data_IF_217752465886
#
_entry.id   IF_217752465886
#
_cell.length_a   1.000
_cell.length_b   1.000
_cell.length_c   1.000
_cell.angle_alpha   90.00
_cell.angle_beta   90.00
_cell.angle_gamma   90.00
#
_symmetry.space_group_name_H-M   'P 1'
#
loop_
_entity.id
_entity.type
_entity.pdbx_description
1 polymer ?
#
# COMPACT_ATOMS: atom_id res chain seq x y z
N UNK A 1 -8.58 -20.23 -44.05
CA UNK A 1 -7.59 -20.18 -42.38
C UNK A 1 -6.77 -19.48 -43.12
N UNK A 2 -6.27 -18.48 -42.10
CA UNK A 2 -5.41 -17.19 -42.62
C UNK A 2 -3.75 -17.96 -41.95
N UNK A 3 -3.29 -17.85 -43.26
CA UNK A 3 -2.02 -18.71 -43.06
C UNK A 3 -0.98 -17.54 -41.99
N UNK A 4 -0.31 -18.09 -41.10
CA UNK A 4 0.59 -17.63 -40.46
C UNK A 4 1.90 -17.40 -40.69
N UNK A 5 2.49 -16.23 -40.25
CA UNK A 5 4.02 -15.96 -41.29
C UNK A 5 5.04 -16.58 -40.61
N UNK A 6 5.25 -17.90 -41.47
CA UNK A 6 6.23 -18.72 -41.23
C UNK A 6 7.87 -17.68 -41.78
N UNK A 7 7.80 -16.42 -41.08
CA UNK A 7 9.40 -15.36 -40.70
C UNK A 7 10.04 -15.87 -39.13
N UNK A 8 11.45 -15.81 -39.68
CA UNK A 8 11.56 -15.83 -38.07
C UNK A 8 11.21 -14.79 -36.78
N UNK A 9 10.01 -14.71 -36.39
CA UNK A 9 9.70 -13.44 -35.47
C UNK A 9 10.43 -13.07 -34.55
N UNK A 10 11.03 -11.86 -34.56
CA UNK A 10 11.45 -10.86 -33.83
C UNK A 10 11.38 -11.16 -32.38
N UNK A 11 11.95 -12.15 -31.47
CA UNK A 11 11.24 -11.91 -30.59
C UNK A 11 12.53 -11.92 -29.06
N UNK A 12 12.07 -11.29 -27.68
CA UNK A 12 12.70 -11.59 -27.02
C UNK A 12 12.40 -11.90 -25.84
N UNK A 13 12.51 -12.75 -24.91
CA UNK A 13 12.30 -13.53 -23.22
C UNK A 13 13.03 -12.85 -22.18
N UNK A 14 12.89 -12.05 -21.37
CA UNK A 14 13.61 -11.67 -20.04
C UNK A 14 12.30 -11.88 -19.42
N UNK A 15 13.46 -12.03 -18.03
CA UNK A 15 12.34 -12.11 -16.78
C UNK A 15 12.71 -11.39 -15.56
N UNK A 16 12.11 -10.96 -15.17
CA UNK A 16 11.92 -10.19 -13.72
C UNK A 16 11.75 -11.13 -11.80
N UNK A 17 12.41 -11.04 -11.42
CA UNK A 17 12.95 -11.59 -9.85
C UNK A 17 12.40 -10.45 -8.79
N UNK A 18 12.08 -10.85 -7.77
CA UNK A 18 11.32 -10.34 -6.07
C UNK A 18 10.65 -11.55 -5.74
N UNK A 19 11.29 -11.31 -4.60
CA UNK A 19 10.93 -12.27 -3.69
C UNK A 19 11.11 -13.53 -4.63
N UNK A 20 10.38 -14.71 -4.09
CA UNK A 20 9.63 -15.89 -4.85
C UNK A 20 8.71 -15.58 -6.18
N UNK A 21 8.79 -14.71 -6.46
CA UNK A 21 7.96 -14.35 -7.66
C UNK A 21 8.75 -14.40 -8.78
N UNK A 22 8.28 -14.75 -10.04
CA UNK A 22 8.89 -15.22 -11.41
C UNK A 22 8.11 -14.24 -12.38
N UNK A 23 8.39 -13.11 -13.04
CA UNK A 23 7.52 -12.98 -14.18
C UNK A 23 8.67 -13.40 -15.54
N UNK A 24 7.67 -13.93 -16.38
CA UNK A 24 8.25 -13.73 -18.16
C UNK A 24 7.60 -12.84 -18.70
N UNK A 25 8.55 -12.16 -19.30
CA UNK A 25 8.11 -10.81 -20.20
C UNK A 25 8.14 -11.82 -22.05
N UNK A 26 7.37 -12.17 -22.91
CA UNK A 26 8.13 -12.22 -24.28
C UNK A 26 7.28 -10.52 -24.96
N UNK A 27 8.90 -10.06 -25.60
CA UNK A 27 8.56 -9.03 -26.54
C UNK A 27 8.82 -9.42 -27.87
N UNK A 28 8.02 -8.56 -28.48
CA UNK A 28 7.83 -8.95 -29.80
C UNK A 28 7.39 -7.67 -30.70
N UNK A 29 7.96 -7.27 -31.99
CA UNK A 29 7.21 -6.55 -32.76
C UNK A 29 5.99 -6.53 -32.37
N UNK A 30 5.19 -4.79 -32.98
CA UNK A 30 4.01 -5.36 -32.96
C UNK A 30 3.24 -3.69 -32.42
N UNK A 31 2.17 -3.93 -31.73
CA UNK A 31 0.96 -2.49 -32.18
C UNK A 31 1.32 -1.91 -30.66
N UNK A 32 1.95 -2.30 -29.88
CA UNK A 32 2.02 -1.80 -28.49
C UNK A 32 1.30 -2.48 -27.52
N UNK A 33 0.85 -3.56 -27.61
CA UNK A 33 -0.54 -4.60 -27.07
C UNK A 33 -0.10 -5.07 -25.76
N UNK A 34 -0.13 -4.42 -24.21
CA UNK A 34 0.77 -5.67 -23.10
C UNK A 34 -0.33 -6.22 -22.70
N UNK A 35 0.24 -7.46 -22.67
CA UNK A 35 -0.99 -8.69 -21.99
C UNK A 35 -0.56 -9.62 -20.83
N UNK A 36 -0.95 -9.14 -20.03
CA UNK A 36 -0.79 -9.93 -18.13
C UNK A 36 -1.57 -11.65 -18.34
N UNK A 37 -1.04 -12.65 -18.42
CA UNK A 37 -1.49 -13.85 -18.54
C UNK A 37 -2.88 -14.15 -19.52
N UNK A 38 -2.99 -13.58 -19.93
CA UNK A 38 -4.38 -13.60 -21.24
C UNK A 38 -5.10 -11.87 -20.92
N UNK A 39 -4.83 -11.86 -19.93
CA UNK A 39 -5.83 -10.32 -20.00
C UNK A 39 -4.96 -9.33 -20.23
N UNK A 40 -5.78 -7.95 -20.03
CA UNK A 40 -5.33 -6.61 -20.91
C UNK A 40 -4.40 -6.29 -19.50
N UNK A 41 -3.30 -5.08 -19.70
CA UNK A 41 -2.77 -4.84 -18.45
C UNK A 41 -3.51 -4.09 -17.24
N UNK A 42 -4.76 -3.36 -18.11
CA UNK A 42 -5.77 -2.67 -17.25
C UNK A 42 -6.47 -3.43 -15.93
N UNK A 43 -6.67 -5.08 -16.27
CA UNK A 43 -7.37 -5.56 -15.11
C UNK A 43 -6.32 -6.54 -14.19
N UNK A 44 -5.30 -6.02 -14.14
CA UNK A 44 -4.15 -6.35 -13.32
C UNK A 44 -5.02 -6.04 -11.54
N UNK A 45 -4.99 -7.03 -10.47
CA UNK A 45 -5.47 -6.56 -9.10
C UNK A 45 -4.00 -6.83 -8.16
N UNK A 46 -3.79 -6.14 -7.09
CA UNK A 46 -4.30 -4.67 -6.59
C UNK A 46 -4.54 -3.74 -7.63
N UNK A 47 -5.21 -2.65 -7.65
CA UNK A 47 -5.39 -1.20 -8.90
C UNK A 47 -4.79 -0.30 -8.21
N UNK A 48 -4.12 -0.22 -7.31
CA UNK A 48 -3.36 0.99 -6.49
C UNK A 48 -1.92 0.58 -6.98
N UNK A 49 -1.14 -0.38 -6.99
CA UNK A 49 0.29 -0.99 -7.52
C UNK A 49 0.09 -1.18 -9.20
N UNK A 50 -0.91 -1.37 -9.72
CA UNK A 50 -1.25 -1.14 -11.04
C UNK A 50 -0.27 -0.50 -12.06
N UNK A 51 -0.04 0.83 -11.33
CA UNK A 51 0.81 1.78 -11.41
C UNK A 51 2.21 1.67 -11.82
N UNK A 52 2.75 0.81 -10.78
CA UNK A 52 4.42 0.28 -10.66
C UNK A 52 4.54 -0.21 -12.06
N UNK A 53 3.25 -1.06 -12.43
CA UNK A 53 3.53 -1.79 -13.75
C UNK A 53 3.75 -0.91 -14.74
N UNK A 54 2.80 -0.03 -14.99
CA UNK A 54 2.95 1.25 -16.38
C UNK A 54 3.97 1.99 -15.92
N UNK A 55 4.69 2.13 -14.79
CA UNK A 55 5.86 3.01 -15.10
C UNK A 55 7.19 3.23 -15.86
N UNK A 56 7.44 2.09 -16.22
CA UNK A 56 8.44 1.57 -17.49
C UNK A 56 8.01 1.96 -19.01
N UNK A 57 6.70 1.85 -19.14
CA UNK A 57 6.33 2.41 -20.39
C UNK A 57 6.19 3.75 -20.37
N UNK A 58 5.61 4.56 -19.16
CA UNK A 58 5.09 5.77 -19.01
C UNK A 58 6.55 6.70 -19.26
N UNK A 59 7.54 6.37 -17.91
CA UNK A 59 8.90 6.58 -18.23
C UNK A 59 9.80 7.16 -20.19
N UNK A 60 9.06 5.73 -20.86
CA UNK A 60 9.98 5.65 -22.22
C UNK A 60 9.17 6.63 -23.28
N UNK A 61 7.32 6.92 -22.84
CA UNK A 61 6.77 7.64 -23.97
C UNK A 61 6.22 6.68 -24.85
N UNK A 62 5.46 6.99 -25.23
CA UNK A 62 4.26 6.13 -25.97
C UNK A 62 4.76 5.66 -27.11
N UNK A 63 5.63 6.42 -27.51
CA UNK A 63 6.33 6.32 -29.24
C UNK A 63 7.40 5.02 -29.53
N UNK A 64 8.21 4.82 -28.07
CA UNK A 64 8.63 3.81 -28.03
C UNK A 64 8.23 2.46 -27.72
N UNK A 65 6.80 2.01 -26.77
CA UNK A 65 6.32 1.33 -26.37
C UNK A 65 5.27 1.42 -27.84
N UNK A 66 5.05 1.46 -28.74
CA UNK A 66 3.88 1.70 -29.65
C UNK A 66 4.40 0.44 -30.59
N UNK A 67 5.97 0.33 -30.61
CA UNK A 67 6.61 -0.57 -31.92
C UNK A 67 6.52 -1.99 -31.08
N UNK A 68 6.06 -2.43 -30.23
CA UNK A 68 6.17 -3.50 -29.19
C UNK A 68 5.35 -3.73 -28.57
N UNK A 69 5.28 -5.21 -28.90
CA UNK A 69 3.82 -5.59 -28.35
C UNK A 69 4.40 -7.06 -27.02
N UNK A 70 4.01 -6.96 -25.49
CA UNK A 70 4.67 -7.51 -24.74
C UNK A 70 3.86 -8.62 -23.85
N UNK A 71 4.11 -9.56 -24.01
CA UNK A 71 3.05 -10.95 -23.48
C UNK A 71 3.90 -11.28 -22.06
N UNK A 72 3.22 -11.21 -20.97
CA UNK A 72 3.58 -11.06 -19.53
C UNK A 72 3.27 -12.89 -18.83
N UNK A 73 3.71 -13.36 -18.49
CA UNK A 73 3.42 -14.59 -17.81
C UNK A 73 3.95 -14.22 -16.24
N UNK A 74 3.72 -14.84 -15.13
CA UNK A 74 3.95 -14.53 -13.81
C UNK A 74 3.67 -15.65 -13.05
N UNK A 75 4.38 -16.15 -12.19
CA UNK A 75 4.22 -17.85 -11.47
C UNK A 75 5.12 -17.08 -9.43
N UNK A 76 4.52 -17.61 -8.86
CA UNK A 76 4.91 -17.32 -7.39
C UNK A 76 5.02 -16.47 -6.77
N UNK A 77 5.34 -16.21 -5.80
CA UNK A 77 4.86 -15.05 -4.79
C UNK A 77 3.19 -14.32 -4.42
N UNK A 78 3.28 -13.56 -3.77
CA UNK A 78 1.97 -12.78 -3.59
C UNK A 78 2.28 -11.60 -4.27
N UNK A 79 0.71 -11.20 -4.55
CA UNK A 79 0.56 -9.89 -5.50
C UNK A 79 1.55 -8.43 -5.46
N UNK A 80 2.24 -8.26 -4.31
CA UNK A 80 3.09 -7.03 -4.70
C UNK A 80 4.46 -7.70 -5.12
N UNK A 81 4.96 -8.73 -4.93
CA UNK A 81 6.03 -9.39 -4.89
C UNK A 81 5.80 -9.64 -6.74
N UNK A 82 5.15 -10.12 -7.43
CA UNK A 82 4.45 -10.00 -8.83
C UNK A 82 4.18 -8.97 -9.31
N UNK A 83 3.71 -7.81 -9.06
CA UNK A 83 3.97 -6.73 -9.60
C UNK A 83 5.47 -5.91 -9.90
N UNK A 84 6.19 -5.69 -8.94
CA UNK A 84 7.69 -5.47 -8.50
C UNK A 84 8.28 -6.52 -9.85
N UNK A 85 7.94 -7.73 -9.75
CA UNK A 85 8.88 -8.79 -10.84
C UNK A 85 8.21 -8.57 -12.57
N UNK A 86 6.74 -8.24 -12.35
CA UNK A 86 6.62 -7.46 -13.62
C UNK A 86 6.71 -6.47 -14.39
N UNK A 87 6.90 -5.15 -13.25
CA UNK A 87 7.91 -4.11 -13.62
C UNK A 87 9.37 -4.42 -13.90
N UNK A 88 9.70 -5.09 -13.30
CA UNK A 88 11.22 -5.58 -13.48
C UNK A 88 11.23 -6.12 -15.16
N UNK A 89 10.36 -7.43 -15.57
CA UNK A 89 10.29 -7.75 -16.71
C UNK A 89 10.15 -7.06 -17.95
N UNK A 90 9.26 -6.14 -17.64
CA UNK A 90 8.83 -5.43 -18.67
C UNK A 90 9.93 -4.33 -19.07
N UNK A 91 10.87 -3.69 -18.13
CA UNK A 91 11.73 -2.72 -17.96
C UNK A 91 13.02 -3.35 -18.91
N UNK A 92 13.31 -4.72 -18.50
CA UNK A 92 14.32 -5.66 -19.23
C UNK A 92 14.65 -5.96 -20.63
N UNK A 93 12.87 -6.18 -20.61
CA UNK A 93 12.32 -6.53 -22.06
C UNK A 93 12.89 -5.38 -23.28
N UNK A 94 12.30 -4.51 -22.84
CA UNK A 94 12.46 -3.22 -23.59
C UNK A 94 13.78 -2.72 -23.62
N UNK A 95 15.08 -2.55 -22.71
CA UNK A 95 16.26 -2.48 -23.34
C UNK A 95 16.77 -4.03 -24.15
N UNK A 96 16.30 -5.23 -23.86
CA UNK A 96 16.95 -6.07 -24.56
C UNK A 96 16.33 -6.43 -25.67
N UNK A 97 15.34 -5.82 -26.14
CA UNK A 97 14.45 -5.84 -27.43
C UNK A 97 15.58 -5.01 -28.20
N UNK A 98 15.80 -3.21 -27.53
CA UNK A 98 16.79 -2.79 -28.32
C UNK A 98 17.97 -2.71 -28.56
N UNK A 99 18.66 -3.75 -27.63
CA UNK A 99 19.93 -4.22 -27.99
C UNK A 99 20.15 -4.96 -29.32
N UNK A 100 18.93 -6.08 -29.02
CA UNK A 100 19.15 -6.76 -30.72
C UNK A 100 18.82 -6.34 -31.64
N UNK A 101 17.57 -5.24 -31.75
CA UNK A 101 16.80 -5.19 -33.16
C UNK A 101 16.78 -3.51 -33.70
N UNK A 102 17.57 -2.94 -32.85
CA UNK A 102 17.24 -1.23 -33.19
C UNK A 102 18.64 -1.17 -32.83
N UNK A 103 19.66 -0.16 -32.20
CA UNK A 103 20.73 0.20 -32.00
C UNK A 103 21.43 0.29 -30.39
N UNK A 104 22.63 0.22 -30.49
CA UNK A 104 23.36 0.61 -28.72
C UNK A 104 23.27 1.93 -28.24
N UNK A 105 23.07 3.22 -29.41
CA UNK A 105 22.71 4.25 -28.94
C UNK A 105 21.12 4.63 -27.83
N UNK A 106 20.23 3.82 -28.66
CA UNK A 106 18.86 4.07 -28.08
C UNK A 106 19.02 3.42 -26.70
N UNK A 107 19.90 2.12 -27.31
CA UNK A 107 19.59 1.39 -25.85
C UNK A 107 20.00 1.92 -24.12
N UNK A 108 21.56 2.32 -24.69
CA UNK A 108 22.00 3.75 -23.38
C UNK A 108 21.28 4.33 -22.69
N UNK A 109 20.68 5.52 -23.86
CA UNK A 109 19.60 6.22 -23.40
C UNK A 109 18.55 5.84 -22.48
N UNK A 110 17.97 4.84 -22.98
CA UNK A 110 16.73 3.81 -22.24
C UNK A 110 17.08 3.39 -20.63
N UNK A 111 18.27 2.69 -20.95
CA UNK A 111 18.82 1.88 -19.70
C UNK A 111 19.05 3.34 -18.36
N UNK A 112 19.45 4.22 -19.20
CA UNK A 112 20.10 5.63 -18.05
C UNK A 112 19.00 6.64 -17.58
N UNK A 113 17.32 6.32 -18.67
CA UNK A 113 16.39 6.64 -18.05
C UNK A 113 15.70 6.19 -16.94
N UNK A 114 15.97 4.60 -17.62
CA UNK A 114 15.13 3.96 -16.47
C UNK A 114 15.90 3.52 -14.47
N UNK A 115 17.05 3.89 -15.11
CA UNK A 115 18.51 3.20 -13.91
C UNK A 115 18.42 4.94 -13.00
N UNK A 116 18.18 6.21 -14.26
CA UNK A 116 17.64 7.38 -13.18
C UNK A 116 16.57 7.55 -12.10
N UNK A 117 15.54 6.78 -13.08
CA UNK A 117 14.03 6.69 -11.74
C UNK A 117 14.25 5.40 -10.75
N UNK A 118 14.91 4.69 -11.58
CA UNK A 118 14.99 3.50 -10.51
C UNK A 118 15.91 2.77 -10.80
N UNK A 119 16.48 1.89 -9.92
CA UNK A 119 17.78 1.00 -10.07
C UNK A 119 16.80 -0.44 -9.80
N UNK A 120 15.67 -0.66 -8.96
CA UNK A 120 15.31 -2.06 -9.39
C UNK A 120 14.62 -2.35 -10.96
N UNK A 121 14.23 -1.43 -11.18
CA UNK A 121 13.95 -1.57 -12.76
C UNK A 121 14.69 -2.64 -13.87
N UNK A 122 15.93 -2.27 -13.12
CA UNK A 122 17.13 -3.52 -14.56
C UNK A 122 17.82 -4.42 -13.04
N UNK A 123 18.18 -4.04 -11.82
CA UNK A 123 18.76 -4.96 -11.42
C UNK A 123 17.70 -5.36 -10.19
N UNK A 124 17.60 -6.85 -9.87
CA UNK A 124 17.14 -7.28 -9.05
C UNK A 124 17.12 -7.34 -7.65
N UNK A 125 16.55 -7.39 -6.77
CA UNK A 125 16.82 -7.22 -5.32
C UNK A 125 16.98 -8.70 -5.04
N UNK A 126 18.16 -8.78 -4.51
CA UNK A 126 18.42 -9.74 -3.79
C UNK A 126 17.70 -10.51 -2.51
N UNK A 127 16.90 -9.83 -1.92
CA UNK A 127 16.83 -9.98 -0.62
C UNK A 127 15.76 -11.38 -0.66
N UNK A 128 15.82 -12.34 0.29
CA UNK A 128 15.00 -13.48 0.56
C UNK A 128 14.71 -13.74 1.99
N UNK A 129 13.67 -14.39 2.14
CA UNK A 129 13.23 -14.80 3.73
C UNK A 129 14.59 -15.51 4.38
N UNK A 130 15.12 -15.36 5.27
CA UNK A 130 16.28 -15.75 6.13
C UNK A 130 15.35 -17.03 7.04
N UNK A 131 16.36 -17.89 6.92
CA UNK A 131 15.54 -19.28 7.49
C UNK A 131 15.10 -19.45 8.86
N UNK A 132 14.20 -19.65 9.32
CA UNK A 132 13.83 -19.64 10.59
C UNK A 132 15.25 -20.44 11.64
N UNK A 133 15.54 -19.53 12.80
CA UNK A 133 16.50 -20.55 13.75
C UNK A 133 15.88 -21.35 14.55
N UNK A 134 16.31 -22.37 14.89
CA UNK A 134 16.14 -23.58 15.46
C UNK A 134 15.19 -23.48 16.79
N UNK A 135 15.30 -22.24 17.36
CA UNK A 135 14.25 -22.20 18.58
C UNK A 135 13.88 -21.85 19.03
N UNK A 136 13.65 -20.13 17.97
CA UNK A 136 12.78 -18.98 17.32
C UNK A 136 11.46 -18.90 16.77
N UNK A 137 10.85 -18.32 16.83
CA UNK A 137 9.15 -17.84 16.05
C UNK A 137 9.90 -17.10 14.89
N UNK A 138 11.14 -16.66 14.88
CA UNK A 138 11.27 -15.60 14.34
C UNK A 138 13.11 -15.97 13.07
N UNK A 139 13.34 -15.53 12.08
CA UNK A 139 14.57 -15.72 11.64
C UNK A 139 15.89 -14.46 12.64
N UNK A 140 15.14 -13.61 13.29
CA UNK A 140 16.16 -12.27 14.07
C UNK A 140 15.02 -12.50 15.62
N UNK A 141 16.29 -12.90 16.70
CA UNK A 141 16.68 -12.53 17.26
C UNK A 141 18.19 -11.95 17.46
N UNK A 142 18.79 -10.67 17.50
CA UNK A 142 20.00 -10.14 17.68
C UNK A 142 19.60 -9.36 18.82
N UNK A 143 19.57 -9.89 19.92
CA UNK A 143 20.27 -8.75 21.10
C UNK A 143 21.26 -9.71 21.76
N UNK A 144 22.37 -10.12 21.36
CA UNK A 144 23.64 -10.74 21.99
C UNK A 144 22.90 -9.89 23.36
N UNK A 145 23.01 -10.52 24.86
CA UNK A 145 23.58 -10.22 25.82
C UNK A 145 24.98 -10.07 25.98
N UNK A 146 25.45 -8.88 26.22
CA UNK A 146 26.61 -8.29 26.79
C UNK A 146 26.95 -9.00 27.84
N UNK A 147 26.84 -10.63 28.29
CA UNK A 147 26.86 -10.98 29.47
C UNK A 147 27.63 -12.75 29.52
N UNK A 148 27.77 -13.14 27.84
CA UNK A 148 28.36 -14.74 27.89
C UNK A 148 29.60 -14.75 27.70
N UNK A 149 30.79 -13.72 27.51
CA UNK A 149 31.96 -14.25 27.49
C UNK A 149 32.63 -13.49 28.98
N UNK A 150 32.13 -13.68 29.90
CA UNK A 150 32.89 -13.16 31.31
C UNK A 150 33.61 -14.64 31.83
N UNK A 151 33.03 -15.84 31.31
CA UNK A 151 33.29 -16.92 31.92
C UNK A 151 34.42 -17.79 31.35
N UNK A 152 34.43 -17.42 30.00
CA UNK A 152 35.98 -18.01 29.44
C UNK A 152 36.96 -17.56 29.40
N UNK A 153 37.29 -16.09 30.18
CA UNK A 153 38.15 -15.17 29.83
C UNK A 153 39.09 -15.03 31.64
N UNK A 154 37.79 -15.43 32.68
CA UNK A 154 37.90 -15.95 33.95
C UNK A 154 38.42 -17.14 34.63
N UNK A 155 39.10 -18.13 33.76
CA UNK A 155 39.36 -19.56 33.63
C UNK A 155 41.26 -19.07 33.93
N UNK A 156 41.92 -17.98 33.67
CA UNK A 156 43.60 -17.58 33.71
C UNK A 156 43.77 -17.16 34.55
N UNK A 157 43.28 -16.64 35.52
CA UNK A 157 43.89 -15.98 36.75
C UNK A 157 43.82 -16.61 37.50
N UNK A 158 44.83 -17.50 37.76
CA UNK A 158 45.56 -17.49 39.78
C UNK A 158 47.17 -17.78 38.97
N UNK A 159 47.69 -17.22 38.23
CA UNK A 159 48.97 -16.93 38.20
C UNK A 159 49.60 -15.78 37.64
N UNK A 160 49.15 -14.50 37.91
CA UNK A 160 49.31 -12.99 38.34
C UNK A 160 49.47 -12.41 39.71
N UNK A 161 48.38 -13.30 40.66
CA UNK A 161 48.72 -12.67 41.98
C UNK A 161 50.50 -12.59 42.78
N UNK A 162 50.97 -13.36 42.53
CA UNK A 162 52.40 -14.08 42.93
C UNK A 162 53.51 -13.00 42.66
N UNK A 163 53.47 -11.94 41.99
CA UNK A 163 54.91 -11.30 41.71
C UNK A 163 54.69 -10.08 41.46
N UNK A 164 53.63 -9.45 42.21
CA UNK A 164 53.62 -8.24 42.90
C UNK A 164 54.13 -8.19 44.42
N UNK A 165 54.92 -8.71 44.53
CA UNK A 165 55.96 -8.52 46.00
C UNK A 165 57.26 -8.22 45.16
N UNK A 166 58.06 -7.22 44.72
CA UNK A 166 59.16 -6.56 44.25
C UNK A 166 58.87 -5.25 43.12
N UNK A 167 59.57 -4.52 43.67
CA UNK A 167 59.37 -3.18 42.89
C UNK A 167 60.32 -3.32 41.86
N UNK A 168 59.74 -2.52 40.51
CA UNK A 168 60.73 -1.39 40.28
C UNK A 168 60.20 -0.42 38.80
N UNK A 169 60.29 0.36 38.63
CA UNK A 169 60.22 1.60 37.86
C UNK A 169 59.97 1.24 36.55
N UNK A 170 58.78 1.65 35.49
CA UNK A 170 59.41 2.28 35.04
C UNK A 170 58.08 3.17 34.08
N UNK A 171 57.50 4.65 34.24
CA UNK A 171 56.52 5.11 33.70
C UNK A 171 56.49 5.87 32.47
N UNK A 172 57.56 5.51 31.29
CA UNK A 172 57.97 6.04 29.84
C UNK A 172 56.97 5.58 29.29
N UNK A 173 57.10 4.25 29.05
CA UNK A 173 56.53 2.96 28.15
C UNK A 173 55.30 3.07 27.62
N UNK A 174 54.37 3.57 28.68
CA UNK A 174 52.69 3.27 28.14
C UNK A 174 52.50 4.31 27.68
N UNK A 175 52.74 5.74 27.69
CA UNK A 175 52.38 6.61 26.60
C UNK A 175 52.59 6.78 25.36
N UNK A 176 54.12 5.85 24.68
CA UNK A 176 54.27 6.15 23.61
C UNK A 176 52.97 4.83 22.61
N UNK A 177 52.78 3.78 23.45
CA UNK A 177 51.82 2.90 23.34
C UNK A 177 49.97 3.39 22.88
N UNK A 178 49.53 4.40 23.57
CA UNK A 178 48.59 5.17 23.36
C UNK A 178 48.59 6.28 22.50
N UNK A 179 49.62 6.94 22.22
CA UNK A 179 49.69 8.30 21.21
C UNK A 179 49.28 7.46 19.38
N UNK A 180 50.01 6.02 19.77
CA UNK A 180 49.88 5.23 18.13
C UNK A 180 48.60 4.93 18.23
N UNK A 181 47.52 4.57 18.89
CA UNK A 181 46.25 3.68 18.26
C UNK A 181 45.68 5.12 18.30
N UNK A 182 45.50 6.69 18.47
CA UNK A 182 45.15 7.66 18.22
C UNK A 182 44.98 8.16 17.05
N UNK A 183 45.82 7.81 16.19
CA UNK A 183 46.48 8.31 14.93
C UNK A 183 45.16 7.15 14.01
N UNK A 184 44.95 5.73 14.38
CA UNK A 184 44.63 4.79 13.40
C UNK A 184 43.05 4.67 13.17
N UNK A 185 43.21 5.76 13.90
CA UNK A 185 40.93 5.98 13.54
C UNK A 185 40.68 7.20 13.46
N UNK A 186 41.27 7.56 12.46
CA UNK A 186 40.90 8.99 11.89
C UNK A 186 40.40 9.06 10.16
N UNK A 187 40.91 7.67 9.86
CA UNK A 187 40.11 7.54 8.12
C UNK A 187 38.98 6.26 8.45
N UNK A 188 37.84 6.90 7.90
CA UNK A 188 36.89 5.81 7.33
C UNK A 188 34.81 6.85 7.78
N UNK A 189 35.05 7.27 7.13
CA UNK A 189 33.60 8.56 6.82
C UNK A 189 33.02 7.92 5.53
N UNK A 190 31.67 7.51 6.01
CA UNK A 190 30.66 7.69 4.85
C UNK A 190 29.53 8.71 5.91
N UNK A 191 29.37 9.63 5.21
CA UNK A 191 28.33 10.38 5.21
C UNK A 191 26.90 9.99 5.74
N UNK A 192 25.91 10.63 5.65
CA UNK A 192 24.58 10.13 6.34
C UNK A 192 23.70 11.18 5.30
N UNK A 193 22.59 10.30 4.56
CA UNK A 193 21.57 11.07 4.08
C UNK A 193 20.39 10.00 4.55
N UNK A 194 19.37 10.34 4.94
CA UNK A 194 17.97 9.90 4.69
C UNK A 194 17.03 9.60 5.67
N UNK A 195 16.24 9.81 6.74
CA UNK A 195 15.69 9.74 7.46
C UNK A 195 14.09 9.85 6.72
N UNK A 196 13.44 8.56 6.73
CA UNK A 196 12.15 8.89 6.18
C UNK A 196 11.22 7.73 7.14
N UNK A 197 10.55 7.81 8.37
CA UNK A 197 9.21 7.33 8.29
C UNK A 197 8.60 5.75 8.21
N UNK A 198 9.02 4.85 9.65
CA UNK A 198 8.53 3.99 9.42
C UNK A 198 7.56 3.81 10.73
N UNK A 199 6.03 3.36 10.27
CA UNK A 199 4.82 3.20 11.01
C UNK A 199 4.84 2.26 12.31
N UNK A 200 4.89 2.22 13.40
CA UNK A 200 5.51 1.32 14.46
C UNK A 200 4.12 0.29 14.47
N UNK A 201 4.43 -0.89 14.70
CA UNK A 201 4.08 -2.47 14.36
C UNK A 201 3.41 -2.40 16.03
N UNK A 202 2.27 -2.90 16.53
CA UNK A 202 1.51 -2.83 17.67
C UNK A 202 2.49 -3.74 18.89
N UNK A 203 3.05 -3.24 19.67
CA UNK A 203 3.84 -4.63 20.53
C UNK A 203 2.66 -5.95 21.05
N UNK A 204 3.55 -7.05 21.34
CA UNK A 204 2.72 -8.40 21.90
C UNK A 204 2.64 -8.20 23.20
N UNK A 205 1.74 -9.06 23.65
CA UNK A 205 1.49 -8.53 25.14
C UNK A 205 2.58 -8.60 25.81
N UNK A 206 3.68 -9.73 25.65
CA UNK A 206 4.84 -9.70 26.28
C UNK A 206 5.80 -8.78 26.59
N UNK A 207 5.89 -8.18 24.70
CA UNK A 207 6.25 -6.48 25.05
C UNK A 207 5.64 -5.82 25.24
N UNK A 208 4.36 -5.67 25.81
CA UNK A 208 3.62 -4.65 26.58
C UNK A 208 3.91 -4.88 28.38
N UNK A 209 4.12 -6.28 28.65
CA UNK A 209 4.52 -6.72 29.95
C UNK A 209 6.13 -6.04 30.31
N UNK A 210 6.40 -6.56 29.11
CA UNK A 210 7.95 -5.63 29.85
C UNK A 210 8.64 -4.25 29.75
N UNK A 211 7.25 -3.57 28.82
CA UNK A 211 6.86 -2.08 28.91
C UNK A 211 6.69 -1.94 29.89
N UNK A 212 5.66 -2.66 30.57
CA UNK A 212 5.06 -2.08 32.07
C UNK A 212 6.13 -2.00 33.05
N UNK A 213 6.48 -3.34 32.88
CA UNK A 213 7.70 -3.46 33.90
C UNK A 213 9.11 -2.54 33.71
N UNK A 214 9.35 -2.12 33.00
CA UNK A 214 10.24 -1.26 32.31
C UNK A 214 10.02 0.20 32.89
N UNK A 215 8.34 0.55 32.58
CA UNK A 215 7.95 1.98 33.27
C UNK A 215 7.92 1.64 34.58
N UNK A 216 7.54 0.44 35.24
CA UNK A 216 7.66 0.69 36.79
C UNK A 216 8.90 0.61 37.08
N UNK A 217 9.85 -0.09 36.67
CA UNK A 217 11.31 0.29 36.94
C UNK A 217 12.05 1.69 37.05
N UNK A 218 11.44 2.07 36.09
CA UNK A 218 11.80 3.64 35.55
C UNK A 218 11.40 4.73 36.68
N UNK A 219 9.99 4.27 36.90
CA UNK A 219 9.08 4.90 38.01
C UNK A 219 9.73 5.13 39.58
N UNK A 220 9.94 3.53 39.87
CA UNK A 220 11.14 3.31 40.92
C UNK A 220 11.94 3.98 41.41
N UNK A 221 12.58 4.12 40.19
CA UNK A 221 13.98 4.68 39.88
C UNK A 221 14.05 6.26 39.71
N UNK A 222 12.90 7.23 39.74
CA UNK A 222 13.01 8.42 39.17
C UNK A 222 13.16 9.41 40.82
N UNK A 223 14.47 9.83 40.60
CA UNK A 223 14.77 10.81 41.62
C UNK A 223 13.33 12.03 41.65
N UNK A 224 12.48 12.12 43.21
CA UNK A 224 11.52 13.10 43.58
C UNK A 224 12.38 14.26 42.75
N UNK A 225 13.40 14.88 42.40
CA UNK A 225 13.29 16.46 41.64
C UNK A 225 12.88 16.31 40.03
N UNK A 226 13.26 15.26 39.53
CA UNK A 226 13.07 15.20 38.32
C UNK A 226 11.50 14.79 37.91
N UNK A 227 10.51 14.14 38.67
CA UNK A 227 9.18 14.40 38.70
C UNK A 227 8.75 15.84 39.51
N UNK A 228 9.19 16.71 39.86
CA UNK A 228 9.07 17.60 39.90
C UNK A 228 9.17 18.69 38.82
N UNK A 229 10.14 18.72 38.36
CA UNK A 229 10.62 19.32 37.17
C UNK A 229 9.66 19.14 35.67
N UNK A 230 9.22 18.02 35.47
CA UNK A 230 8.71 17.07 34.43
C UNK A 230 7.05 18.10 34.93
N UNK A 231 6.50 18.00 36.36
CA UNK A 231 5.47 18.44 36.42
C UNK A 231 5.03 20.17 36.11
N UNK A 232 6.56 20.66 36.75
CA UNK A 232 6.59 21.64 36.25
C UNK A 232 6.30 22.47 35.00
N UNK A 233 6.95 21.36 33.71
CA UNK A 233 7.30 22.23 32.71
C UNK A 233 5.65 21.27 32.06
N UNK A 234 5.19 20.28 32.81
CA UNK A 234 3.84 19.96 31.88
C UNK A 234 2.76 20.88 32.34
N UNK A 235 3.10 21.58 33.58
CA UNK A 235 1.80 22.37 34.13
C UNK A 235 2.21 23.93 33.09
N UNK A 236 2.87 24.05 32.34
CA UNK A 236 3.35 25.36 31.92
C UNK A 236 2.73 25.07 29.99
N UNK A 237 3.24 23.67 29.55
CA UNK A 237 2.41 23.35 27.95
C UNK A 237 1.19 23.05 28.20
N UNK A 238 -0.11 22.70 29.17
CA UNK A 238 -1.21 22.99 29.77
C UNK A 238 -1.58 24.29 29.74
N UNK A 239 -0.97 25.06 30.08
CA UNK A 239 -1.48 26.48 30.37
C UNK A 239 -1.45 27.37 29.07
N UNK A 240 -0.34 26.78 28.14
CA UNK A 240 -0.54 27.48 26.65
C UNK A 240 -1.19 26.76 26.05
N UNK A 241 -1.57 25.57 26.01
CA UNK A 241 -2.36 24.87 25.12
C UNK A 241 -3.85 25.42 25.39
N UNK A 242 -4.15 25.72 27.22
CA UNK A 242 -5.53 26.21 27.06
C UNK A 242 -5.62 27.97 26.36
N UNK A 243 -4.56 28.79 26.67
CA UNK A 243 -4.48 29.87 26.04
C UNK A 243 -4.95 30.12 24.95
N UNK A 244 -4.50 28.68 23.66
CA UNK A 244 -4.76 28.86 22.76
C UNK A 244 -5.44 28.69 22.13
N UNK A 245 -6.00 27.67 22.84
CA UNK A 245 -7.89 27.06 22.91
C UNK A 245 -8.53 28.37 23.15
N UNK A 246 -8.19 29.14 24.01
CA UNK A 246 -9.25 30.63 24.54
C UNK A 246 -8.91 31.60 23.18
N UNK A 247 -7.79 31.64 22.65
CA UNK A 247 -7.74 32.55 21.60
C UNK A 247 -9.50 31.89 20.65
N UNK A 248 -10.06 32.95 20.35
CA UNK A 248 -11.19 32.31 19.20
C UNK A 248 -10.55 32.60 17.75
N UNK A 249 -9.01 32.42 17.35
CA UNK A 249 -8.86 32.13 16.35
C UNK A 249 -9.73 31.14 15.65
N UNK A 250 -9.14 29.96 16.54
CA UNK A 250 -9.59 28.25 16.12
C UNK A 250 -11.33 28.59 16.02
N UNK A 251 -12.04 29.31 16.74
CA UNK A 251 -13.67 29.48 16.02
C UNK A 251 -13.95 29.76 15.10
N UNK A 252 -13.16 31.13 14.54
CA UNK A 252 -13.44 31.71 13.33
C UNK A 252 -12.98 31.08 12.51
N UNK A 253 -12.12 30.54 12.51
CA UNK A 253 -11.64 29.33 11.14
C UNK A 253 -12.07 28.36 11.21
N UNK A 254 -12.74 27.56 11.95
CA UNK A 254 -13.55 26.17 11.61
C UNK A 254 -15.35 26.88 11.52
N UNK A 255 -15.64 28.17 11.65
CA UNK A 255 -16.88 28.62 11.23
C UNK A 255 -16.39 29.24 9.38
N UNK A 256 -15.70 29.57 9.29
CA UNK A 256 -15.17 29.88 7.82
C UNK A 256 -15.10 28.57 6.99
N UNK A 257 -14.68 27.14 7.41
CA UNK A 257 -15.04 26.25 6.75
C UNK A 257 -16.31 25.60 6.87
N UNK A 258 -16.62 25.99 7.61
CA UNK A 258 -18.63 25.32 8.00
C UNK A 258 -19.19 26.26 6.71
N UNK A 259 -19.18 27.40 6.94
CA UNK A 259 -19.62 28.40 5.97
C UNK A 259 -19.26 28.14 4.52
N UNK A 260 -17.68 27.54 4.19
CA UNK A 260 -17.35 27.30 2.82
C UNK A 260 -18.52 26.09 2.25
N UNK A 261 -18.24 24.86 3.21
CA UNK A 261 -19.25 23.76 2.89
C UNK A 261 -20.71 23.79 2.38
N UNK A 262 -21.59 24.86 3.52
CA UNK A 262 -22.42 25.32 3.07
C UNK A 262 -22.78 25.83 1.75
N UNK A 263 -21.99 27.00 1.63
CA UNK A 263 -21.86 27.54 0.35
C UNK A 263 -21.86 26.24 -1.31
N UNK A 264 -20.82 25.74 -0.48
CA UNK A 264 -20.55 24.22 -2.06
C UNK A 264 -21.64 23.68 -1.92
N UNK A 265 -22.55 23.03 -1.00
CA UNK A 265 -23.82 22.47 -1.46
C UNK A 265 -24.41 23.02 -2.07
N UNK A 266 -24.68 24.53 -1.57
CA UNK A 266 -25.84 25.15 -2.61
C UNK A 266 -25.34 25.14 -3.83
N UNK A 267 -24.39 25.30 -3.87
CA UNK A 267 -24.17 25.49 -5.24
C UNK A 267 -24.29 23.81 -6.39
N UNK A 268 -23.91 22.71 -5.49
CA UNK A 268 -24.39 21.40 -6.27
C UNK A 268 -26.12 20.99 -6.30
N UNK A 269 -26.57 21.49 -5.62
CA UNK A 269 -27.87 21.62 -5.50
C UNK A 269 -28.46 22.48 -6.36
N UNK A 270 -27.63 23.45 -6.84
CA UNK A 270 -28.58 24.23 -7.90
C UNK A 270 -28.41 23.71 -9.03
N UNK A 271 -26.91 22.76 -9.65
CA UNK A 271 -26.35 22.17 -10.54
C UNK A 271 -26.93 20.80 -10.59
N UNK A 272 -27.62 20.15 -10.17
CA UNK A 272 -28.42 19.06 -10.25
C UNK A 272 -29.85 19.64 -10.14
N UNK A 273 -30.52 20.67 -9.65
CA UNK A 273 -31.86 21.19 -10.33
C UNK A 273 -31.56 21.66 -11.87
N UNK A 274 -30.67 22.31 -12.66
CA UNK A 274 -29.98 22.52 -13.73
C UNK A 274 -30.58 21.20 -14.45
N UNK A 275 -29.19 20.09 -14.45
CA UNK A 275 -29.85 19.13 -15.15
C UNK A 275 -31.15 17.99 -14.54
N UNK A 276 -32.15 18.48 -13.70
CA UNK A 276 -33.16 17.77 -14.05
C UNK A 276 -34.34 18.57 -14.95
N UNK A 277 -34.35 19.74 -15.00
CA UNK A 277 -34.70 20.71 -16.13
C UNK A 277 -34.51 20.43 -17.34
N UNK A 278 -32.89 20.32 -17.67
CA UNK A 278 -32.81 19.68 -18.61
C UNK A 278 -33.17 18.50 -19.55
N UNK A 279 -33.12 17.71 -18.49
CA UNK A 279 -33.89 16.05 -18.92
C UNK A 279 -35.35 16.11 -18.97
N UNK A 280 -35.81 17.06 -17.95
CA UNK A 280 -37.67 17.64 -18.09
C UNK A 280 -37.44 17.81 -20.01
N UNK A 281 -36.95 18.98 -19.84
CA UNK A 281 -36.79 19.70 -21.67
C UNK A 281 -36.55 18.44 -22.84
N UNK A 282 -35.73 17.62 -22.64
CA UNK A 282 -35.30 16.49 -23.19
C UNK A 282 -36.33 15.50 -23.53
N UNK A 283 -37.23 15.06 -22.25
CA UNK A 283 -38.46 14.51 -22.61
C UNK A 283 -39.43 14.77 -23.26
N UNK A 284 -40.13 16.00 -23.29
CA UNK A 284 -40.80 17.19 -23.73
C UNK A 284 -40.49 16.84 -25.25
N UNK A 285 -39.42 17.25 -25.60
CA UNK A 285 -38.83 16.91 -26.93
C UNK A 285 -38.91 15.90 -27.51
N UNK A 286 -38.54 14.63 -26.48
CA UNK A 286 -38.39 13.23 -27.17
C UNK A 286 -40.24 12.61 -27.42
N UNK A 287 -40.60 13.26 -26.84
CA UNK A 287 -42.68 13.51 -26.77
C UNK A 287 -43.31 14.03 -28.09
N UNK A 288 -42.73 14.66 -28.40
CA UNK A 288 -42.87 15.72 -29.14
C UNK A 288 -42.63 14.78 -31.50
N UNK A 289 -41.31 14.38 -30.92
CA UNK A 289 -41.18 13.95 -32.23
C UNK A 289 -41.85 12.45 -33.02
N UNK A 290 -42.81 12.77 -33.48
CA UNK A 290 -43.05 11.39 -34.41
C UNK A 290 -42.41 10.31 -34.90
N UNK A 291 -42.36 9.32 -34.16
CA UNK A 291 -41.34 8.33 -35.14
C UNK A 291 -41.94 7.91 -36.01
N UNK A 292 -41.75 8.15 -37.21
CA UNK A 292 -41.54 7.62 -38.53
C UNK A 292 -40.33 8.48 -39.03
N UNK A 293 -39.50 7.73 -39.38
CA UNK A 293 -38.67 8.05 -40.41
C UNK A 293 -37.17 8.09 -39.74
N UNK A 294 -36.67 7.59 -38.90
CA UNK A 294 -35.48 7.03 -37.61
C UNK A 294 -33.86 6.51 -38.91
N UNK A 295 -33.53 6.99 -39.20
CA UNK A 295 -32.45 6.42 -39.62
C UNK A 295 -31.69 4.81 -39.18
N UNK A 296 -31.56 3.80 -39.69
CA UNK A 296 -31.10 2.60 -39.17
C UNK A 296 -30.13 2.49 -38.09
N UNK A 297 -28.99 3.56 -37.88
CA UNK A 297 -27.91 3.62 -37.17
C UNK A 297 -28.91 3.62 -36.16
N UNK A 298 -29.66 4.67 -35.80
CA UNK A 298 -30.33 5.44 -34.83
C UNK A 298 -31.07 3.92 -34.19
N UNK A 299 -31.48 3.47 -34.86
CA UNK A 299 -32.34 2.10 -34.32
C UNK A 299 -31.12 1.33 -33.46
N UNK A 300 -29.98 1.25 -34.14
CA UNK A 300 -29.24 0.45 -33.24
C UNK A 300 -28.61 0.47 -32.26
N UNK A 301 -28.75 2.18 -32.16
CA UNK A 301 -28.20 2.84 -30.83
C UNK A 301 -29.53 2.43 -29.69
N UNK A 302 -31.11 2.83 -29.84
CA UNK A 302 -32.06 2.81 -29.33
C UNK A 302 -31.89 1.39 -28.41
N UNK A 303 -31.82 0.21 -29.54
CA UNK A 303 -32.00 -1.00 -29.49
C UNK A 303 -30.73 -1.21 -27.82
N UNK A 304 -29.48 -0.76 -28.37
CA UNK A 304 -28.24 -0.57 -27.63
C UNK A 304 -28.89 0.12 -25.88
N UNK A 305 -29.45 1.07 -26.49
CA UNK A 305 -29.80 1.66 -24.94
C UNK A 305 -30.89 1.21 -23.82
N UNK A 306 -31.99 0.30 -24.75
CA UNK A 306 -33.71 -0.40 -23.99
C UNK A 306 -32.27 -1.50 -23.78
N UNK A 307 -31.34 -1.89 -23.97
CA UNK A 307 -30.22 -2.97 -23.35
C UNK A 307 -29.62 -3.11 -21.82
N UNK A 308 -29.04 -2.11 -21.97
CA UNK A 308 -28.52 -1.01 -20.98
C UNK A 308 -29.52 -0.54 -19.71
N UNK A 309 -30.56 -0.18 -20.44
CA UNK A 309 -31.19 -0.05 -19.37
C UNK A 309 -32.56 -1.17 -18.55
N UNK A 310 -32.15 -2.09 -19.27
CA UNK A 310 -32.98 -3.49 -18.73
C UNK A 310 -31.72 -4.29 -17.98
N UNK A 311 -29.98 -4.16 -18.27
CA UNK A 311 -29.62 -4.38 -17.92
C UNK A 311 -29.32 -3.75 -16.00
N UNK A 312 -29.84 -2.20 -16.33
CA UNK A 312 -29.47 -1.43 -15.14
C UNK A 312 -30.83 -1.99 -13.78
N UNK A 313 -31.97 -2.09 -14.24
CA UNK A 313 -33.01 -2.21 -13.74
C UNK A 313 -32.70 -4.36 -13.19
N UNK A 314 -32.39 -4.73 -13.84
CA UNK A 314 -31.63 -6.40 -12.78
C UNK A 314 -30.61 -6.13 -12.19
N UNK A 315 -29.39 -5.14 -12.36
CA UNK A 315 -28.71 -4.72 -11.13
C UNK A 315 -29.31 -4.25 -10.19
N UNK A 316 -30.13 -3.31 -9.99
CA UNK A 316 -30.71 -2.62 -9.04
C UNK A 316 -32.04 -3.89 -8.36
N UNK A 317 -32.32 -4.74 -9.05
CA UNK A 317 -32.78 -5.89 -8.07
C UNK A 317 -32.32 -6.69 -7.70
N UNK A 318 -30.93 -6.96 -7.99
CA UNK A 318 -30.06 -7.72 -7.78
C UNK A 318 -29.62 -7.08 -5.82
N UNK A 319 -29.46 -5.63 -5.97
CA UNK A 319 -28.80 -4.52 -5.06
C UNK A 319 -29.96 -4.96 -3.85
N UNK A 320 -31.05 -4.69 -3.97
CA UNK A 320 -32.35 -4.72 -3.55
C UNK A 320 -32.81 -6.33 -2.79
N UNK A 321 -32.07 -7.40 -3.26
CA UNK A 321 -32.00 -8.74 -2.76
C UNK A 321 -30.95 -9.21 -1.64
N UNK A 322 -29.66 -8.44 -2.03
CA UNK A 322 -28.64 -8.11 -1.15
C UNK A 322 -29.18 -7.40 0.23
N UNK A 323 -29.62 -6.10 -0.04
CA UNK A 323 -29.98 -5.37 1.11
C UNK A 323 -31.19 -6.07 1.59
N UNK A 324 -32.04 -6.80 1.10
CA UNK A 324 -33.14 -7.57 2.15
C UNK A 324 -32.59 -8.86 3.05
N UNK A 325 -31.30 -9.48 2.08
CA UNK A 325 -30.51 -10.60 2.96
C UNK A 325 -30.03 -10.10 4.32
N UNK A 326 -29.22 -9.04 3.74
CA UNK A 326 -28.24 -7.51 4.86
C UNK A 326 -29.37 -7.81 6.25
N UNK A 327 -30.51 -7.24 6.24
CA UNK A 327 -31.77 -6.88 6.97
C UNK A 327 -32.19 -8.23 7.97
N UNK A 328 -32.22 -9.34 7.32
CA UNK A 328 -32.60 -10.88 7.38
C UNK A 328 -32.02 -11.17 8.57
N UNK A 329 -30.12 -11.34 8.27
CA UNK A 329 -29.07 -11.18 8.79
C UNK A 329 -28.74 -10.55 10.30
N UNK A 330 -29.23 -9.48 10.38
CA UNK A 330 -29.45 -8.26 10.94
C UNK A 330 -30.37 -8.44 12.21
N UNK A 331 -31.75 -8.88 11.62
CA UNK A 331 -33.16 -9.24 12.36
C UNK A 331 -32.55 -10.92 13.07
N UNK A 332 -31.62 -12.06 12.51
CA UNK A 332 -31.31 -12.91 13.15
C UNK A 332 -30.07 -12.70 14.10
N UNK A 333 -29.61 -11.93 14.15
CA UNK A 333 -28.11 -11.37 15.21
C UNK A 333 -29.38 -10.55 16.30
N UNK A 334 -30.24 -10.27 15.91
CA UNK A 334 -30.88 -8.97 17.34
C UNK A 334 -31.60 -9.90 17.77
N UNK A 335 -32.18 -11.48 17.57
CA UNK A 335 -32.78 -12.18 18.15
C UNK A 335 -31.91 -13.30 18.84
N UNK A 336 -30.50 -13.55 18.44
CA UNK A 336 -29.66 -14.20 19.09
C UNK A 336 -29.41 -13.34 20.26
N UNK A 337 -29.29 -11.85 19.98
CA UNK A 337 -28.34 -11.09 20.81
C UNK A 337 -30.16 -10.95 22.58
N UNK A 338 -31.14 -10.90 21.89
CA UNK A 338 -31.86 -11.10 22.89
C UNK A 338 -32.34 -12.06 23.77
N UNK A 339 -31.52 -13.40 22.85
CA UNK A 339 -31.35 -14.91 23.60
C UNK A 339 -30.45 -14.79 24.74
N UNK A 340 -29.17 -14.26 24.13
CA UNK A 340 -28.18 -14.18 25.33
C UNK A 340 -28.18 -13.17 26.42
N UNK A 341 -28.69 -12.01 26.00
CA UNK A 341 -29.61 -11.28 27.11
C UNK A 341 -30.13 -11.79 27.96
N UNK A 342 -31.01 -12.71 27.78
CA UNK A 342 -32.23 -13.40 28.79
C UNK A 342 -31.36 -14.67 29.17
N UNK A 343 -30.32 -15.41 28.81
CA UNK A 343 -29.63 -16.40 29.68
C UNK A 343 -28.37 -16.25 30.80
N UNK A 344 -27.98 -14.69 30.92
CA UNK A 344 -27.69 -13.65 31.45
C UNK A 344 -25.98 -13.63 31.51
N UNK A 345 -25.60 -14.25 30.53
CA UNK A 345 -23.84 -14.50 29.73
C UNK A 345 -23.56 -13.38 29.87
N UNK A 346 -23.99 -12.16 29.82
CA UNK A 346 -23.33 -10.92 29.56
C UNK A 346 -22.11 -10.46 30.95
N UNK A 347 -21.87 -11.23 31.79
CA UNK A 347 -20.90 -10.89 32.71
C UNK A 347 -19.40 -11.10 32.56
N UNK A 348 -18.93 -12.65 31.56
CA UNK A 348 -18.01 -12.79 31.05
C UNK A 348 -17.54 -11.92 30.25
N UNK A 349 -16.06 -11.57 29.86
CA UNK A 349 -15.54 -10.45 29.17
C UNK A 349 -15.73 -11.17 27.55
N UNK A 350 -15.47 -12.56 27.27
CA UNK A 350 -14.87 -12.98 26.28
C UNK A 350 -16.59 -13.38 25.38
N UNK A 351 -17.72 -13.20 25.97
CA UNK A 351 -18.86 -13.27 25.67
C UNK A 351 -19.44 -11.60 25.31
N UNK A 352 -19.25 -10.40 25.76
CA UNK A 352 -19.43 -9.68 25.75
C UNK A 352 -18.49 -9.00 24.38
N UNK A 353 -16.84 -9.35 24.07
CA UNK A 353 -16.46 -9.25 23.03
C UNK A 353 -16.64 -9.75 21.93
N UNK A 354 -17.70 -11.07 22.07
CA UNK A 354 -18.32 -12.04 20.92
C UNK A 354 -19.70 -10.95 20.60
N UNK A 355 -20.77 -10.69 21.18
CA UNK A 355 -21.62 -9.67 21.12
C UNK A 355 -21.79 -8.47 20.42
N UNK A 356 -19.97 -7.94 21.02
CA UNK A 356 -19.71 -6.57 20.21
C UNK A 356 -19.30 -6.56 19.00
N UNK A 357 -18.67 -8.18 18.64
CA UNK A 357 -18.56 -8.40 17.64
C UNK A 357 -19.06 -8.53 16.30
N UNK A 358 -20.35 -8.96 16.53
CA UNK A 358 -21.61 -9.47 15.67
C UNK A 358 -21.85 -8.68 14.71
N UNK A 359 -21.60 -7.09 14.44
CA UNK A 359 -21.94 -6.38 13.79
C UNK A 359 -21.08 -5.85 12.63
N UNK A 360 -19.61 -6.55 13.05
CA UNK A 360 -17.92 -5.90 12.10
C UNK A 360 -18.54 -7.46 11.22
N UNK A 361 -18.66 -8.84 11.37
CA UNK A 361 -18.16 -10.03 10.39
C UNK A 361 -19.04 -9.60 8.93
N UNK A 362 -20.40 -8.58 8.71
CA UNK A 362 -20.81 -8.96 7.32
C UNK A 362 -21.09 -7.22 6.83
N UNK A 363 -20.33 -6.57 7.69
CA UNK A 363 -21.03 -5.09 6.87
C UNK A 363 -19.93 -4.73 6.21
N UNK A 364 -18.99 -5.01 6.22
CA UNK A 364 -17.70 -5.00 4.89
C UNK A 364 -17.68 -5.28 4.05
N UNK A 365 -18.57 -6.50 3.60
CA UNK A 365 -18.31 -7.70 2.81
C UNK A 365 -19.88 -6.70 2.16
N UNK A 366 -20.76 -6.60 2.91
CA UNK A 366 -21.98 -5.76 1.83
C UNK A 366 -21.53 -3.92 1.33
N UNK A 367 -21.10 -3.90 2.22
CA UNK A 367 -20.34 -2.39 1.84
C UNK A 367 -19.63 -2.59 1.00
N UNK A 368 -18.46 -3.20 0.83
CA UNK A 368 -17.62 -3.75 -0.47
C UNK A 368 -18.23 -3.90 -1.59
N UNK A 369 -19.47 -5.33 -1.46
CA UNK A 369 -20.69 -5.34 -2.79
C UNK A 369 -21.48 -4.13 -2.93
N UNK A 370 -22.19 -3.17 -2.43
CA UNK A 370 -23.05 -2.47 -2.02
C UNK A 370 -21.68 -1.24 -3.20
N UNK A 371 -21.16 -0.94 -2.92
CA UNK A 371 -19.68 0.19 -3.35
C UNK A 371 -19.06 -0.47 -5.00
N UNK A 372 -19.12 -2.09 -5.38
CA UNK A 372 -18.74 -2.32 -6.39
C UNK A 372 -20.12 -2.11 -7.39
N UNK A 373 -21.30 -2.34 -6.71
CA UNK A 373 -22.40 -2.56 -7.80
C UNK A 373 -22.92 -0.81 -7.63
N UNK A 374 -22.75 0.02 -7.49
CA UNK A 374 -22.46 2.15 -7.54
C UNK A 374 -21.79 2.12 -8.55
N UNK A 375 -20.19 1.70 -8.37
CA UNK A 375 -19.77 2.06 -9.26
C UNK A 375 -19.89 1.25 -10.69
N UNK A 376 -20.57 0.29 -10.83
CA UNK A 376 -20.79 0.00 -12.44
C UNK A 376 -22.06 0.94 -12.61
N UNK A 377 -23.32 0.68 -11.59
CA UNK A 377 -24.33 1.70 -11.73
C UNK A 377 -23.83 3.09 -12.83
N UNK A 378 -23.04 3.48 -12.03
CA UNK A 378 -22.30 4.81 -12.33
C UNK A 378 -21.69 5.02 -13.75
N UNK A 379 -20.96 3.65 -14.26
CA UNK A 379 -20.60 3.24 -15.33
C UNK A 379 -21.37 3.23 -16.82
N UNK A 380 -22.59 2.60 -16.22
CA UNK A 380 -23.70 2.61 -17.11
C UNK A 380 -24.63 3.36 -17.31
N UNK A 381 -24.95 4.62 -16.53
CA UNK A 381 -25.56 5.52 -16.66
C UNK A 381 -24.50 6.58 -17.68
N UNK A 382 -23.58 6.72 -17.05
CA UNK A 382 -22.61 7.19 -17.84
C UNK A 382 -22.56 6.88 -19.66
N UNK A 383 -22.20 5.69 -19.74
CA UNK A 383 -22.48 4.98 -20.98
C UNK A 383 -23.75 5.20 -22.04
N UNK A 384 -25.13 5.10 -21.16
CA UNK A 384 -26.20 5.90 -21.84
C UNK A 384 -26.55 7.33 -22.03
N UNK A 385 -25.34 7.97 -20.86
CA UNK A 385 -25.28 9.58 -21.08
C UNK A 385 -24.85 9.62 -22.73
N UNK A 386 -23.62 9.05 -22.50
CA UNK A 386 -23.24 9.21 -23.97
C UNK A 386 -23.31 8.66 -25.23
N UNK A 387 -24.50 8.01 -25.02
CA UNK A 387 -25.34 7.44 -26.38
C UNK A 387 -25.90 8.04 -26.45
N UNK A 388 -26.72 8.95 -25.54
CA UNK A 388 -27.91 10.05 -25.40
C UNK A 388 -27.48 11.49 -26.21
N UNK A 389 -26.03 11.59 -26.49
CA UNK A 389 -25.44 13.03 -26.54
C UNK A 389 -25.01 12.34 -28.06
#
# INVERSE_FOLDING_TARGET
>A
AAQAPTGKQEKVQCFGRKKTAVAVALVRTGSGQVRLNGCPLHTVKPDILRVKVYEPLLLLGKDRCSKVDIRLRVKGGGFTGQIYALRQAVAKGIVAYYQKYIDEASKKEIKDILMAYDRSLIVADPRRCEPKKTLCTCSLPEVIPMSAELDTVLGWVPKLASKAKNGDLETESLKKEEDAVSEAVQDTVPSPHGETSLRPAFPTLTELQSQVDRQLLHATSRNHWQVLEENIKLSRDLRMARAELETGEMRECWQEEVEFWKREVMNLEAEIQEQRQNREEATELTSSVKVAEVPTEVRSEVVALSRAERELAELAREQARCEAAAKEVEGRNATLRRSLKQSGLERGGAARLFVNALPALDAQAVEVARTALNVHMQKMKLQSQAAKS
#
